data_IF_051755384522
#
_entry.id   IF_051755384522
#
_cell.length_a   1.000
_cell.length_b   1.000
_cell.length_c   1.000
_cell.angle_alpha   90.00
_cell.angle_beta   90.00
_cell.angle_gamma   90.00
#
_symmetry.space_group_name_H-M   'P 1'
#
loop_
_entity.id
_entity.type
_entity.pdbx_description
1 polymer ?
#
# COMPACT_ATOMS: atom_id res chain seq x y z
N UNK A 1 1.73 2.13 17.73
CA UNK A 1 0.65 1.29 16.93
C UNK A 1 -0.83 2.20 16.57
N UNK A 2 -1.37 2.55 17.99
CA UNK A 2 -2.90 3.50 17.20
C UNK A 2 -2.75 4.67 15.94
N UNK A 3 -1.75 5.52 16.37
CA UNK A 3 -1.09 6.47 15.20
C UNK A 3 -0.69 6.04 13.51
N UNK A 4 -0.49 4.74 13.71
CA UNK A 4 -0.29 3.77 12.35
C UNK A 4 -1.40 3.60 11.97
N UNK A 5 -2.24 2.27 12.69
CA UNK A 5 -3.55 2.40 11.85
C UNK A 5 -4.32 3.27 11.51
N UNK A 6 -4.51 4.36 12.11
CA UNK A 6 -5.01 5.74 11.60
C UNK A 6 -4.58 6.13 10.33
N UNK A 7 -3.04 6.24 9.96
CA UNK A 7 -2.74 6.46 9.21
C UNK A 7 -2.62 5.63 8.08
N UNK A 8 -2.71 4.28 8.11
CA UNK A 8 -2.94 3.31 6.85
C UNK A 8 -4.65 3.34 6.82
N UNK A 9 -5.17 3.67 7.58
CA UNK A 9 -6.90 3.72 7.23
C UNK A 9 -7.59 4.95 6.89
N UNK A 10 -6.39 6.05 6.87
CA UNK A 10 -6.53 7.66 5.86
C UNK A 10 -6.37 7.41 4.85
N UNK A 11 -4.94 6.65 4.37
CA UNK A 11 -4.18 6.35 3.22
C UNK A 11 -5.75 5.28 2.58
N UNK A 12 -6.46 4.20 3.31
CA UNK A 12 -7.25 3.30 2.42
C UNK A 12 -8.71 4.45 1.97
N UNK A 13 -8.99 5.13 2.85
CA UNK A 13 -9.99 6.06 2.32
C UNK A 13 -9.99 7.19 1.48
N UNK A 14 -8.15 7.66 1.01
CA UNK A 14 -8.05 8.36 0.25
C UNK A 14 -8.03 7.45 -1.39
N UNK A 15 -7.61 6.29 -1.21
CA UNK A 15 -7.54 5.47 -2.09
C UNK A 15 -8.52 4.99 -2.84
N UNK A 16 -9.73 4.88 -1.82
CA UNK A 16 -11.05 4.56 -2.14
C UNK A 16 -11.80 5.70 -3.35
N UNK A 17 -11.47 6.60 -2.51
CA UNK A 17 -11.92 8.35 -3.25
C UNK A 17 -11.52 8.40 -4.50
N UNK A 18 -9.66 7.86 -4.53
CA UNK A 18 -9.48 8.19 -5.79
C UNK A 18 -9.89 7.24 -6.76
N UNK A 19 -10.01 6.00 -6.68
CA UNK A 19 -10.73 5.16 -7.59
C UNK A 19 -12.39 5.13 -7.80
N UNK A 20 -12.81 6.38 -7.14
CA UNK A 20 -13.94 6.67 -7.68
C UNK A 20 -13.83 7.99 -8.64
N UNK A 21 -13.29 8.64 -8.53
CA UNK A 21 -12.77 9.56 -9.57
C UNK A 21 -12.26 9.25 -10.59
N UNK A 22 -11.57 7.98 -10.66
CA UNK A 22 -11.27 7.91 -11.86
C UNK A 22 -12.42 6.71 -12.63
N UNK A 23 -13.39 6.50 -11.81
CA UNK A 23 -14.37 5.74 -12.97
C UNK A 23 -15.13 6.86 -13.67
N UNK A 24 -14.56 8.26 -13.37
CA UNK A 24 -15.23 9.38 -14.10
C UNK A 24 -14.39 10.09 -14.86
N UNK A 25 -14.72 9.78 -16.42
CA UNK A 25 -13.62 10.25 -17.93
C UNK A 25 -13.60 12.22 -17.51
N UNK A 26 -14.16 12.52 -17.02
CA UNK A 26 -14.42 14.11 -16.77
C UNK A 26 -13.40 14.58 -15.71
N UNK A 27 -13.11 13.79 -14.67
CA UNK A 27 -12.84 13.93 -13.42
C UNK A 27 -11.06 13.57 -13.24
N UNK A 28 -10.36 13.18 -14.25
CA UNK A 28 -9.20 12.92 -14.44
C UNK A 28 -7.66 13.61 -13.91
N UNK A 29 -8.40 14.65 -14.19
CA UNK A 29 -7.52 16.16 -13.50
C UNK A 29 -7.64 15.96 -12.52
N UNK A 30 -9.42 16.03 -11.43
CA UNK A 30 -9.17 16.04 -9.92
C UNK A 30 -8.38 14.55 -9.55
N UNK A 31 -8.69 13.88 -10.04
CA UNK A 31 -7.91 12.20 -10.06
C UNK A 31 -6.51 12.61 -10.02
N UNK A 32 -6.12 12.83 -10.71
CA UNK A 32 -4.47 13.08 -10.67
C UNK A 32 -4.19 13.89 -9.78
N UNK A 33 -4.57 15.13 -9.42
CA UNK A 33 -4.79 16.09 -8.56
C UNK A 33 -4.95 15.45 -6.75
N UNK A 34 -5.72 14.93 -6.93
CA UNK A 34 -6.04 13.95 -5.39
C UNK A 34 -4.69 13.14 -5.09
N UNK A 35 -4.40 11.89 -6.35
CA UNK A 35 -3.90 11.11 -5.83
C UNK A 35 -2.17 11.61 -5.35
N UNK A 36 -1.93 12.99 -6.03
CA UNK A 36 -0.55 13.46 -5.79
C UNK A 36 -0.51 14.52 -4.48
N UNK A 37 -1.23 14.73 -4.39
CA UNK A 37 -1.37 15.37 -3.00
C UNK A 37 -2.11 15.06 -1.37
N UNK A 38 -3.18 14.19 -1.89
CA UNK A 38 -2.99 12.72 -0.49
C UNK A 38 -3.11 11.48 -0.25
N UNK A 39 -2.35 11.06 -1.36
CA UNK A 39 -1.88 9.76 -1.66
C UNK A 39 -0.47 10.12 -1.62
N UNK A 40 -0.01 9.98 -2.83
CA UNK A 40 1.43 9.94 -3.39
C UNK A 40 2.06 10.86 -2.46
N UNK A 41 1.92 11.85 -1.72
CA UNK A 41 2.49 12.72 -0.86
C UNK A 41 3.29 12.25 0.81
N UNK A 42 2.57 11.40 0.89
CA UNK A 42 3.26 10.04 1.64
C UNK A 42 4.00 8.93 1.21
N UNK A 43 5.14 8.66 -0.12
CA UNK A 43 6.12 8.18 -0.03
C UNK A 43 6.93 9.23 -0.54
N UNK A 44 7.99 8.16 0.44
CA UNK A 44 9.42 8.80 0.56
C UNK A 44 10.11 8.46 -0.98
N UNK A 45 11.04 9.48 -1.19
CA UNK A 45 12.01 9.10 -2.19
C UNK A 45 13.32 8.55 -2.18
N UNK A 46 13.30 7.46 -2.86
CA UNK A 46 14.62 6.77 -2.38
C UNK A 46 15.42 6.84 -3.58
N UNK A 47 16.84 6.58 -3.19
CA UNK A 47 17.79 6.67 -3.50
C UNK A 47 18.09 5.78 -4.47
N UNK A 48 17.82 5.57 -5.98
CA UNK A 48 17.97 4.74 -7.02
C UNK A 48 19.27 4.39 -7.33
N UNK A 49 20.27 3.13 -6.96
CA UNK A 49 21.50 3.32 -7.59
C UNK A 49 21.67 2.88 -8.67
N UNK A 50 20.89 2.62 -9.78
CA UNK A 50 21.23 1.99 -10.58
C UNK A 50 21.17 3.13 -11.43
N UNK A 51 20.18 4.19 -11.46
CA UNK A 51 19.80 5.45 -11.55
C UNK A 51 21.07 6.68 -11.41
N UNK A 52 21.62 6.64 -9.71
CA UNK A 52 22.44 7.20 -9.10
C UNK A 52 21.75 8.83 -8.85
N UNK A 53 20.06 8.66 -8.29
CA UNK A 53 19.87 9.72 -7.86
C UNK A 53 18.36 9.16 -7.11
N UNK A 54 17.74 10.38 -6.34
CA UNK A 54 16.70 10.10 -6.09
C UNK A 54 14.93 10.31 -6.74
N UNK A 55 14.32 8.36 -6.86
CA UNK A 55 13.63 8.37 -7.39
C UNK A 55 12.02 8.16 -6.42
N UNK A 56 11.10 8.54 -7.21
CA UNK A 56 9.45 8.72 -6.47
C UNK A 56 9.18 7.47 -6.80
N UNK A 57 8.24 6.53 -5.65
CA UNK A 57 7.41 5.51 -6.08
C UNK A 57 6.11 5.86 -5.95
N UNK A 58 5.17 5.43 -6.34
CA UNK A 58 4.04 5.94 -6.23
C UNK A 58 3.02 4.74 -5.34
N UNK A 59 1.90 4.99 -4.63
CA UNK A 59 0.77 4.13 -4.25
C UNK A 59 -0.34 3.70 -5.36
N UNK A 60 -0.47 5.10 -6.31
CA UNK A 60 -1.41 5.01 -7.30
C UNK A 60 -1.07 5.72 -8.72
N UNK A 61 -0.75 5.23 -9.64
CA UNK A 61 -0.35 6.42 -10.10
C UNK A 61 -1.14 7.07 -11.16
N UNK A 62 -0.82 8.62 -11.56
CA UNK A 62 -1.52 9.42 -12.73
C UNK A 62 -2.10 8.93 -13.87
N UNK A 63 -3.21 9.31 -14.31
CA UNK A 63 -3.84 9.07 -15.55
C UNK A 63 -3.72 10.21 -16.91
N UNK A 64 -2.91 9.91 -17.98
CA UNK A 64 -2.15 10.76 -18.27
C UNK A 64 -2.77 11.02 -19.90
N UNK A 65 -3.55 9.69 -20.22
CA UNK A 65 -4.22 9.22 -21.16
C UNK A 65 -6.00 8.59 -20.62
N UNK A 66 -7.34 9.44 -20.57
CA UNK A 66 -8.40 8.76 -20.45
C UNK A 66 -8.53 7.31 -21.07
N UNK A 67 -9.47 6.81 -20.17
CA UNK A 67 -9.76 5.37 -21.06
C UNK A 67 -10.46 5.35 -21.88
N UNK A 68 -10.89 4.13 -22.82
CA UNK A 68 -11.43 4.18 -23.86
C UNK A 68 -13.25 4.74 -23.32
N UNK A 69 -13.86 4.89 -23.96
CA UNK A 69 -15.02 5.46 -23.66
C UNK A 69 -16.14 4.15 -23.19
N UNK A 70 -15.80 2.70 -23.81
CA UNK A 70 -16.33 1.55 -23.01
C UNK A 70 -16.16 1.12 -21.85
N UNK A 71 -14.80 1.67 -21.32
CA UNK A 71 -14.00 1.17 -20.14
C UNK A 71 -15.07 2.21 -19.46
N UNK A 72 -15.54 3.49 -19.88
CA UNK A 72 -16.43 4.37 -18.56
C UNK A 72 -17.99 4.18 -18.93
N UNK A 73 -18.09 3.57 -19.85
CA UNK A 73 -19.52 2.97 -19.97
C UNK A 73 -19.76 1.78 -18.89
N UNK A 74 -18.34 0.98 -19.32
CA UNK A 74 -18.84 -0.63 -18.18
C UNK A 74 -18.68 -0.03 -16.69
N UNK A 75 -17.87 1.22 -16.34
CA UNK A 75 -17.64 1.16 -14.68
C UNK A 75 -18.86 2.55 -14.80
N UNK A 76 -19.57 3.23 -15.34
CA UNK A 76 -20.38 4.36 -15.15
C UNK A 76 -21.67 4.18 -13.84
N UNK A 77 -21.51 2.73 -14.13
CA UNK A 77 -23.14 2.09 -12.67
C UNK A 77 -22.14 0.93 -11.90
N UNK A 78 -20.91 0.63 -11.90
CA UNK A 78 -20.75 0.15 -11.28
C UNK A 78 -20.70 0.50 -9.58
N UNK A 79 -20.66 -0.87 -8.54
CA UNK A 79 -20.40 -0.19 -7.21
C UNK A 79 -19.07 0.41 -7.16
N UNK A 80 -19.47 1.73 -5.66
CA UNK A 80 -18.34 1.84 -5.18
C UNK A 80 -17.03 1.32 -4.80
N UNK A 81 -15.94 1.57 -5.30
CA UNK A 81 -15.02 0.89 -4.58
C UNK A 81 -14.84 0.37 -3.13
N UNK A 82 -14.10 -0.70 -3.02
CA UNK A 82 -13.97 -1.42 -1.51
C UNK A 82 -12.80 -1.03 -0.60
N UNK A 83 -13.01 -0.49 0.44
CA UNK A 83 -12.14 0.03 1.21
C UNK A 83 -11.27 -1.13 1.20
N UNK A 84 -9.84 -1.01 1.50
CA UNK A 84 -8.72 -2.27 1.56
C UNK A 84 -9.07 -2.66 3.18
N UNK A 85 -8.48 -4.15 3.41
CA UNK A 85 -8.60 -4.31 4.39
C UNK A 85 -7.16 -4.22 5.49
N UNK A 86 -6.90 -3.81 6.39
CA UNK A 86 -5.50 -3.88 7.35
C UNK A 86 -6.02 -5.19 8.25
N UNK A 87 -4.66 -6.27 8.01
CA UNK A 87 -4.78 -7.55 8.62
C UNK A 87 -3.88 -7.30 10.07
N UNK A 88 -2.42 -6.96 9.50
CA UNK A 88 -1.80 -6.59 11.13
C UNK A 88 -0.80 -5.51 10.35
N UNK A 89 -0.31 -5.55 12.21
CA UNK A 89 1.07 -4.37 11.70
C UNK A 89 2.34 -4.68 12.78
N UNK A 90 3.27 -5.14 12.18
CA UNK A 90 4.47 -5.65 12.95
C UNK A 90 5.47 -3.97 12.81
N UNK A 91 5.71 -4.07 14.18
CA UNK A 91 7.09 -3.01 14.75
C UNK A 91 8.09 -3.48 14.76
N UNK A 92 9.15 -2.74 14.13
CA UNK A 92 10.50 -3.09 14.11
C UNK A 92 12.02 -2.14 14.44
N UNK A 93 12.87 -2.64 15.04
CA UNK A 93 14.01 -1.43 15.17
C UNK A 93 14.77 -1.80 13.96
N UNK A 94 15.25 -1.10 13.06
CA UNK A 94 15.66 -1.13 11.63
C UNK A 94 17.02 -0.25 12.02
N UNK A 95 18.28 -0.44 11.20
CA UNK A 95 19.30 0.09 11.12
C UNK A 95 19.14 1.27 10.63
N UNK A 96 18.57 1.45 9.21
CA UNK A 96 18.51 2.73 8.58
C UNK A 96 17.48 3.89 8.94
N UNK A 97 16.57 3.51 9.27
CA UNK A 97 15.43 4.15 9.54
C UNK A 97 14.94 4.88 11.19
N UNK A 98 15.58 3.61 11.82
CA UNK A 98 15.39 3.60 13.21
C UNK A 98 13.98 2.68 13.81
N UNK A 99 12.95 3.65 13.74
CA UNK A 99 11.35 2.88 14.02
C UNK A 99 10.49 2.51 12.63
N UNK A 100 10.28 1.23 12.28
CA UNK A 100 9.23 1.19 10.85
C UNK A 100 8.44 0.03 11.62
N UNK A 101 7.22 -0.17 10.62
CA UNK A 101 5.93 -0.93 10.78
C UNK A 101 5.76 -1.33 9.50
N UNK A 102 5.37 -2.70 9.65
CA UNK A 102 5.00 -3.18 8.14
C UNK A 102 3.69 -3.40 8.52
N UNK A 103 2.88 -2.96 7.74
CA UNK A 103 1.54 -2.86 7.29
C UNK A 103 1.18 -3.81 6.03
N UNK A 104 0.43 -4.80 6.93
CA UNK A 104 0.27 -6.28 5.62
C UNK A 104 -1.33 -5.79 5.62
N UNK A 105 -1.80 -5.67 4.33
CA UNK A 105 -3.46 -5.51 3.69
C UNK A 105 -3.37 -5.75 2.44
N UNK A 106 -5.30 -6.19 1.99
CA UNK A 106 -5.47 -6.67 1.25
C UNK A 106 -5.06 -5.79 -0.08
N UNK A 107 -5.40 -6.36 -1.20
CA UNK A 107 -5.19 -5.83 -2.75
C UNK A 107 -6.04 -4.74 -2.35
N UNK A 108 -6.04 -3.60 -3.41
CA UNK A 108 -6.86 -2.29 -3.45
C UNK A 108 -8.07 -2.97 -4.25
N UNK A 109 -9.23 -2.18 -3.70
CA UNK A 109 -10.41 -2.10 -4.21
C UNK A 109 -11.05 -3.91 -3.89
N UNK A 110 -10.61 -4.73 -2.85
CA UNK A 110 -11.08 -6.26 -2.70
C UNK A 110 -12.25 -6.35 -3.37
N UNK A 111 -12.48 -7.62 -3.47
CA UNK A 111 -13.69 -7.93 -4.62
C UNK A 111 -14.01 -8.94 -3.19
N UNK A 112 -15.49 -9.20 -2.75
CA UNK A 112 -15.97 -10.06 -2.07
C UNK A 112 -15.47 -11.78 -1.48
N UNK A 113 -14.63 -12.03 -2.53
CA UNK A 113 -13.89 -13.19 -2.13
C UNK A 113 -12.29 -13.01 -1.73
N UNK A 114 -12.00 -12.23 -1.69
CA UNK A 114 -10.59 -11.37 -1.67
C UNK A 114 -10.31 -11.19 -0.10
N UNK A 115 -10.04 -12.08 0.31
CA UNK A 115 -9.97 -12.08 1.92
C UNK A 115 -7.98 -12.53 2.24
N UNK A 116 -7.39 -12.09 2.05
CA UNK A 116 -6.24 -12.49 1.85
C UNK A 116 -5.03 -11.40 1.87
N UNK A 117 -3.69 -11.35 2.61
CA UNK A 117 -2.47 -10.61 2.57
C UNK A 117 -2.36 -10.67 1.53
N UNK A 118 -1.59 -9.56 0.67
CA UNK A 118 -1.71 -8.76 -1.00
C UNK A 118 -0.37 -7.99 -1.35
N UNK A 119 -0.57 -6.90 -0.10
CA UNK A 119 0.11 -5.98 -0.36
C UNK A 119 0.81 -5.79 1.30
N UNK A 120 1.96 -4.93 1.59
CA UNK A 120 2.78 -4.76 2.62
C UNK A 120 3.63 -3.19 2.06
N UNK A 121 3.25 -2.45 3.33
CA UNK A 121 3.66 -1.19 3.19
C UNK A 121 4.83 -1.09 4.36
N UNK A 122 5.87 -0.10 3.82
CA UNK A 122 6.85 -0.23 5.09
C UNK A 122 7.01 1.61 5.87
N UNK A 123 6.11 1.63 6.93
CA UNK A 123 6.04 3.32 6.93
C UNK A 123 7.15 2.95 8.03
N UNK A 124 7.32 4.82 8.55
CA UNK A 124 8.70 5.29 9.01
C UNK A 124 7.86 6.60 9.61
N UNK A 125 8.75 7.31 10.11
CA UNK A 125 9.17 8.36 10.41
C UNK A 125 9.95 9.30 10.04
N UNK A 126 9.69 10.10 9.27
CA UNK A 126 10.91 11.18 8.21
C UNK A 126 9.96 12.33 8.61
N UNK A 127 11.30 13.25 9.17
CA UNK A 127 10.62 15.36 9.69
C UNK A 127 9.66 15.49 10.11
N UNK A 128 9.46 13.89 11.26
CA UNK A 128 8.02 13.98 12.41
C UNK A 128 6.81 13.89 11.45
N UNK A 129 6.95 13.18 10.21
CA UNK A 129 5.79 12.64 9.50
C UNK A 129 5.57 11.49 8.90
N UNK A 130 4.29 10.47 9.27
CA UNK A 130 4.54 9.44 8.60
C UNK A 130 4.99 9.10 6.94
N UNK A 131 5.44 8.30 7.04
CA UNK A 131 6.15 8.00 5.10
C UNK A 131 5.97 6.71 4.91
N UNK A 132 5.61 5.99 3.96
CA UNK A 132 6.02 5.02 2.91
C UNK A 132 7.19 4.98 2.45
N UNK A 133 8.11 4.11 3.30
CA UNK A 133 9.53 4.26 2.45
C UNK A 133 9.15 2.73 1.70
N UNK A 134 8.84 1.76 1.43
CA UNK A 134 8.74 0.75 0.87
C UNK A 134 7.12 0.05 0.34
N UNK A 135 6.82 -0.45 -0.69
CA UNK A 135 5.49 -1.46 -1.15
C UNK A 135 6.55 -2.65 -1.32
N UNK A 136 5.45 -3.75 -0.88
CA UNK A 136 5.80 -5.17 -1.41
C UNK A 136 4.35 -5.41 -1.88
N UNK A 137 4.63 -6.20 -2.93
CA UNK A 137 3.07 -7.42 -3.01
C UNK A 137 3.22 -9.02 -2.94
N UNK A 138 2.61 -9.30 -2.78
CA UNK A 138 2.30 -11.02 -2.96
C UNK A 138 2.86 -11.38 -4.50
N UNK A 139 3.58 -12.12 -4.70
CA UNK A 139 4.03 -12.99 -5.64
C UNK A 139 3.08 -14.32 -5.86
N UNK A 140 2.04 -14.46 -7.27
CA UNK A 140 0.85 -15.25 -7.26
C UNK A 140 1.73 -16.39 -7.50
N UNK A 141 2.38 -16.54 -7.92
CA UNK A 141 3.06 -17.90 -8.33
C UNK A 141 4.10 -18.32 -6.89
N UNK A 142 4.66 -17.59 -6.61
CA UNK A 142 5.65 -18.22 -5.21
C UNK A 142 5.52 -18.01 -3.68
N UNK A 143 4.41 -17.31 -3.53
CA UNK A 143 3.92 -16.77 -2.44
C UNK A 143 4.97 -16.76 -1.32
N UNK A 144 5.10 -15.31 -2.05
CA UNK A 144 6.92 -14.58 -1.79
C UNK A 144 6.46 -12.67 -1.65
N UNK A 145 6.57 -11.84 -1.06
CA UNK A 145 6.56 -10.80 -0.67
C UNK A 145 8.10 -10.30 -1.77
N UNK A 146 7.30 -9.30 -2.62
CA UNK A 146 7.60 -9.05 -3.77
C UNK A 146 8.37 -7.42 -3.79
N UNK A 147 9.28 -6.73 -3.56
CA UNK A 147 9.48 -5.93 -3.55
C UNK A 147 8.78 -5.41 -5.00
N UNK A 148 8.16 -4.11 -4.78
CA UNK A 148 7.92 -3.29 -6.59
C UNK A 148 7.89 -1.76 -6.22
N UNK A 149 8.11 -1.03 -5.12
CA UNK A 149 8.86 0.15 -5.26
C UNK A 149 9.17 0.59 -3.86
N UNK A 150 10.18 1.96 -3.37
CA UNK A 150 10.89 2.66 -2.79
C UNK A 150 12.04 2.23 -2.37
N UNK A 151 12.59 2.17 -0.79
CA UNK A 151 13.92 1.93 -1.12
C UNK A 151 14.30 0.34 -1.05
N UNK A 152 14.91 0.24 -2.31
CA UNK A 152 15.51 -0.88 -2.25
C UNK A 152 16.86 -1.46 -1.68
N UNK A 153 17.27 -1.39 -0.51
CA UNK A 153 17.79 -1.98 0.46
C UNK A 153 16.89 -2.53 1.71
N UNK A 154 15.73 -2.24 1.34
CA UNK A 154 14.72 -2.35 2.44
C UNK A 154 14.17 -4.61 1.90
N UNK A 155 13.85 -5.04 2.81
CA UNK A 155 13.04 -6.09 2.20
C UNK A 155 12.25 -6.64 3.33
N UNK A 156 11.04 -7.09 2.90
CA UNK A 156 9.90 -7.63 4.57
C UNK A 156 10.46 -8.35 5.19
N UNK A 157 11.66 -9.40 4.66
CA UNK A 157 11.93 -11.00 5.31
C UNK A 157 13.49 -10.01 5.96
N UNK A 158 13.57 -9.06 6.03
CA UNK A 158 14.91 -8.62 6.76
C UNK A 158 14.89 -7.05 7.71
N UNK A 159 13.84 -7.07 8.09
CA UNK A 159 13.54 -5.50 8.87
C UNK A 159 14.22 -4.82 10.42
N UNK A 160 14.56 -5.99 10.32
CA UNK A 160 15.56 -5.92 11.60
C UNK A 160 15.14 -6.48 12.79
N UNK A 161 15.29 -5.94 14.23
CA UNK A 161 14.62 -6.60 15.77
C UNK A 161 12.98 -6.17 15.54
N UNK A 162 12.49 -7.11 15.48
CA UNK A 162 11.06 -7.23 16.25
C UNK A 162 10.62 -6.61 17.69
N UNK A 163 10.04 -6.10 17.69
CA UNK A 163 9.13 -4.93 18.91
C UNK A 163 7.88 -5.59 19.42
N UNK A 164 6.92 -5.20 18.38
CA UNK A 164 5.53 -5.31 18.64
C UNK A 164 4.90 -5.99 17.82
N UNK A 165 3.36 -6.51 18.05
CA UNK A 165 2.53 -7.08 16.50
C UNK A 165 1.19 -7.01 17.40
N UNK A 166 0.29 -5.75 16.33
CA UNK A 166 -0.69 -5.65 16.30
C UNK A 166 -1.66 -6.66 15.28
N UNK A 167 -2.74 -7.66 16.13
CA UNK A 167 -3.55 -8.16 15.03
C UNK A 167 -5.18 -7.79 14.83
N UNK A 168 -5.53 -7.31 13.94
CA UNK A 168 -6.38 -6.55 13.83
C UNK A 168 -8.01 -7.08 13.11
N UNK A 169 -7.13 -7.87 11.46
CA UNK A 169 -8.63 -8.54 10.99
C UNK A 169 -7.65 -10.33 10.83
N UNK A 170 -8.45 -11.24 10.91
CA UNK A 170 -8.10 -12.42 10.49
C UNK A 170 -8.16 -12.33 9.11
N UNK A 171 -7.03 -13.23 8.07
CA UNK A 171 -7.52 -13.33 6.89
C UNK A 171 -8.36 -14.50 6.70
N UNK A 172 -9.68 -14.72 5.47
CA UNK A 172 -10.50 -16.03 5.67
C UNK A 172 -10.05 -16.86 4.72
N UNK A 173 -10.00 -18.00 4.54
CA UNK A 173 -9.90 -19.00 3.02
C UNK A 173 -8.66 -19.27 2.54
N UNK A 174 -7.19 -18.54 3.42
CA UNK A 174 -5.75 -18.45 2.51
C UNK A 174 -5.00 -18.87 3.57
N UNK A 175 -4.76 -20.48 3.01
CA UNK A 175 -3.50 -21.14 4.11
C UNK A 175 -2.60 -19.88 4.20
N UNK A 176 -2.09 -19.54 3.06
CA UNK A 176 -0.58 -18.70 3.28
C UNK A 176 -0.81 -17.59 3.47
N UNK A 177 -2.04 -16.81 3.65
CA UNK A 177 -2.32 -15.66 4.07
C UNK A 177 -2.43 -15.58 5.34
N UNK A 178 -2.49 -16.89 6.46
CA UNK A 178 -3.04 -17.14 7.38
C UNK A 178 -1.83 -17.76 8.39
N UNK A 179 -0.59 -18.05 7.14
CA UNK A 179 0.56 -18.94 7.79
C UNK A 179 1.49 -17.52 7.98
N UNK A 180 1.37 -16.13 6.74
CA UNK A 180 2.11 -15.12 7.42
C UNK A 180 1.06 -14.18 8.15
N UNK A 181 0.15 -13.78 8.03
CA UNK A 181 -0.61 -13.25 9.54
C UNK A 181 0.06 -13.69 10.71
N UNK A 182 0.46 -15.21 10.85
CA UNK A 182 0.42 -15.89 12.32
C UNK A 182 2.29 -15.32 12.20
N UNK A 183 3.05 -15.04 11.47
CA UNK A 183 4.54 -15.16 11.69
C UNK A 183 4.64 -13.68 12.72
N UNK A 184 5.70 -14.13 13.58
CA UNK A 184 6.45 -13.04 14.69
C UNK A 184 7.55 -13.00 13.97
N UNK A 185 7.68 -12.11 12.89
CA UNK A 185 8.95 -12.21 12.08
C UNK A 185 8.09 -10.99 11.50
#
# INVERSE_FOLDING_TARGET
MRKIIEFIDLLFGNEQQALSLETEKSKIEEYNNFVENEINIYCEPYFDKVLNHKTSFDIMGKIFSPYSDRYYDRVKNAPAPNLRQLYKTSEYTNEKYGQIWACYCSIANPYDNVTGLDDCFIVTTIDNELKIVMKSITDPDTKKWLHVGGDEDLNVYELGKLVAIERILEPRDNAWSMEEYNKER
#
